data_IF_894968684454
#
_entry.id   IF_894968684454
#
_cell.length_a   1.000
_cell.length_b   1.000
_cell.length_c   1.000
_cell.angle_alpha   90.00
_cell.angle_beta   90.00
_cell.angle_gamma   90.00
#
_symmetry.space_group_name_H-M   'P 1'
#
loop_
_entity.id
_entity.type
_entity.pdbx_description
1 polymer ?
#
# COMPACT_ATOMS: atom_id res chain seq x y z
N UNK A 1 -24.30 -19.08 -17.71
CA UNK A 1 -25.48 -19.13 -16.37
C UNK A 1 -24.91 -18.77 -15.16
N UNK A 2 -26.09 -19.10 -14.30
CA UNK A 2 -25.79 -18.03 -12.91
C UNK A 2 -24.56 -18.55 -11.90
N UNK A 3 -24.25 -17.79 -11.40
CA UNK A 3 -22.95 -18.23 -10.28
C UNK A 3 -23.48 -18.62 -9.16
N UNK A 4 -24.30 -18.28 -8.71
CA UNK A 4 -25.12 -18.91 -7.19
C UNK A 4 -26.14 -19.92 -7.60
N UNK A 5 -26.57 -20.84 -7.48
CA UNK A 5 -27.76 -22.04 -7.77
C UNK A 5 -27.91 -23.02 -6.82
N UNK A 6 -29.22 -23.13 -7.03
CA UNK A 6 -29.92 -24.10 -6.19
C UNK A 6 -29.87 -25.51 -6.96
N UNK A 7 -29.22 -26.49 -6.55
CA UNK A 7 -28.53 -28.03 -7.36
C UNK A 7 -29.69 -28.98 -6.45
N UNK A 8 -31.09 -28.43 -5.15
CA UNK A 8 -31.93 -29.40 -5.32
C UNK A 8 -32.42 -28.13 -4.06
N UNK A 9 -33.87 -28.86 -3.05
CA UNK A 9 -33.86 -28.07 -2.38
C UNK A 9 -32.93 -28.23 -1.07
N UNK A 10 -31.90 -29.10 -1.37
CA UNK A 10 -31.12 -29.07 -0.04
C UNK A 10 -29.79 -28.74 0.30
N UNK A 11 -29.36 -28.34 -1.45
CA UNK A 11 -28.19 -27.89 -1.78
C UNK A 11 -28.07 -27.06 -2.72
N UNK A 12 -27.22 -25.37 -2.01
CA UNK A 12 -26.60 -24.79 -2.93
C UNK A 12 -25.88 -24.48 -3.65
N UNK A 13 -24.76 -24.22 -4.70
CA UNK A 13 -23.93 -24.01 -4.94
C UNK A 13 -23.53 -22.89 -5.60
N UNK A 14 -22.37 -22.22 -4.77
CA UNK A 14 -21.52 -21.00 -5.22
C UNK A 14 -20.67 -21.68 -6.37
N UNK A 15 -20.35 -20.90 -7.12
CA UNK A 15 -18.72 -20.99 -7.82
C UNK A 15 -18.29 -19.61 -8.18
N UNK A 16 -16.94 -19.60 -7.64
CA UNK A 16 -16.09 -18.53 -7.79
C UNK A 16 -16.74 -17.41 -6.51
N UNK A 17 -16.94 -17.66 -5.44
CA UNK A 17 -16.88 -17.09 -4.06
C UNK A 17 -15.90 -15.85 -4.07
N UNK A 18 -16.86 -14.99 -4.13
CA UNK A 18 -16.45 -13.04 -4.06
C UNK A 18 -16.76 -12.35 -2.61
N UNK A 19 -16.29 -11.31 -1.76
CA UNK A 19 -16.49 -10.65 -0.79
C UNK A 19 -18.06 -10.12 -0.71
N UNK A 20 -19.19 -10.47 -1.72
CA UNK A 20 -20.29 -10.41 -1.18
C UNK A 20 -21.26 -11.73 -0.88
N UNK A 21 -20.36 -12.96 -1.17
CA UNK A 21 -21.06 -14.04 -0.47
C UNK A 21 -20.98 -14.00 0.65
N UNK A 22 -20.14 -13.40 1.71
CA UNK A 22 -19.65 -13.60 3.01
C UNK A 22 -21.47 -13.31 3.46
N UNK A 23 -21.88 -14.19 4.56
CA UNK A 23 -22.85 -13.93 5.12
C UNK A 23 -23.66 -14.91 5.94
N UNK A 24 -24.65 -15.02 6.55
CA UNK A 24 -25.65 -15.76 7.02
C UNK A 24 -26.01 -16.65 6.06
N UNK A 25 -26.12 -17.67 5.89
CA UNK A 25 -27.09 -18.12 5.18
C UNK A 25 -28.14 -19.19 6.08
N UNK A 26 -29.16 -18.99 5.48
CA UNK A 26 -30.41 -19.44 6.66
C UNK A 26 -30.87 -21.16 5.88
N UNK A 27 -30.87 -21.80 6.48
CA UNK A 27 -31.98 -23.21 5.58
C UNK A 27 -33.25 -23.00 6.75
N UNK A 28 -34.32 -23.17 5.80
CA UNK A 28 -35.84 -22.83 6.82
C UNK A 28 -36.34 -24.14 6.19
N UNK A 29 -37.26 -25.15 7.19
CA UNK A 29 -38.05 -26.17 6.52
C UNK A 29 -39.20 -25.81 6.94
N UNK A 30 -40.21 -25.93 6.39
CA UNK A 30 -41.85 -25.66 6.69
C UNK A 30 -42.34 -26.69 6.30
N UNK A 31 -44.10 -27.43 7.00
CA UNK A 31 -44.68 -28.01 6.65
C UNK A 31 -46.32 -27.26 6.60
N UNK A 32 -47.29 -27.48 6.63
CA UNK A 32 -48.83 -27.00 7.17
C UNK A 32 -49.05 -26.66 8.88
N UNK A 33 -48.22 -26.97 9.22
CA UNK A 33 -48.16 -27.03 10.99
C UNK A 33 -46.80 -26.37 11.54
N UNK A 34 -45.48 -26.24 10.96
CA UNK A 34 -44.49 -26.50 11.95
C UNK A 34 -43.51 -25.71 11.06
N UNK A 35 -42.35 -24.93 11.06
CA UNK A 35 -41.13 -24.39 10.79
C UNK A 35 -39.84 -24.76 11.74
N UNK A 36 -38.53 -25.15 11.03
CA UNK A 36 -37.49 -25.43 11.28
C UNK A 36 -36.55 -24.76 10.81
N UNK A 37 -35.54 -23.90 11.66
CA UNK A 37 -34.68 -23.16 11.16
C UNK A 37 -33.12 -23.39 11.87
N UNK A 38 -32.05 -23.79 10.87
CA UNK A 38 -30.73 -23.47 10.79
C UNK A 38 -29.60 -22.40 10.11
N UNK A 39 -28.97 -22.09 10.94
CA UNK A 39 -27.89 -20.82 10.31
C UNK A 39 -26.67 -21.49 10.31
N UNK A 40 -25.82 -20.76 8.86
CA UNK A 40 -24.57 -20.95 8.95
C UNK A 40 -23.83 -19.70 8.62
N UNK A 41 -22.90 -19.35 8.74
CA UNK A 41 -21.97 -18.80 8.46
C UNK A 41 -20.51 -18.79 7.42
N UNK A 42 -20.72 -18.09 6.08
CA UNK A 42 -19.73 -18.18 4.86
C UNK A 42 -18.81 -16.81 5.48
N UNK A 43 -17.21 -17.48 5.91
CA UNK A 43 -16.14 -16.68 6.04
C UNK A 43 -15.30 -17.10 5.06
N UNK A 44 -14.92 -15.62 4.43
CA UNK A 44 -13.43 -16.19 3.57
C UNK A 44 -12.61 -16.09 4.17
N UNK A 45 -11.35 -17.04 3.52
CA UNK A 45 -10.32 -17.26 3.97
C UNK A 45 -9.15 -16.28 4.16
N UNK A 46 -7.97 -15.66 4.85
CA UNK A 46 -6.85 -14.29 5.08
C UNK A 46 -6.50 -14.87 3.67
N UNK A 47 -5.90 -13.89 2.89
CA UNK A 47 -5.58 -13.22 1.75
C UNK A 47 -4.30 -12.58 2.55
N UNK A 48 -3.10 -12.60 2.19
CA UNK A 48 -1.82 -11.54 2.22
C UNK A 48 -2.38 -10.60 0.96
N UNK A 49 -1.84 -9.21 1.78
CA UNK A 49 -2.39 -8.04 0.29
C UNK A 49 -1.23 -8.49 -0.65
N UNK A 50 -2.01 -7.88 -1.76
CA UNK A 50 -1.39 -7.76 -3.34
C UNK A 50 -1.74 -6.55 -4.04
N UNK A 51 -0.54 -5.89 -4.25
CA UNK A 51 -0.65 -4.64 -4.75
C UNK A 51 -1.01 -5.20 -6.66
N UNK A 52 -2.06 -4.41 -7.04
CA UNK A 52 -2.27 -4.97 -8.17
C UNK A 52 -2.39 -3.25 -8.98
N UNK A 53 -1.88 -2.24 -8.54
CA UNK A 53 -1.68 -1.38 -9.41
C UNK A 53 -0.47 -0.34 -8.53
N UNK A 54 0.86 -0.53 -9.36
CA UNK A 54 2.06 0.52 -8.99
C UNK A 54 2.51 1.59 -9.62
N UNK A 55 2.52 2.60 -8.56
CA UNK A 55 3.15 3.58 -10.12
C UNK A 55 4.69 3.17 -10.18
N UNK A 56 5.49 4.37 -11.37
CA UNK A 56 6.51 4.02 -11.64
C UNK A 56 7.31 5.05 -11.39
N UNK A 57 9.04 4.73 -11.97
CA UNK A 57 9.93 5.93 -11.35
C UNK A 57 9.36 6.67 -12.98
N UNK A 58 9.25 8.03 -12.18
CA UNK A 58 8.89 9.26 -13.32
C UNK A 58 10.43 10.60 -12.70
N UNK A 59 10.35 11.06 -14.01
CA UNK A 59 11.52 12.58 -14.10
C UNK A 59 10.44 13.43 -14.39
N UNK A 60 10.71 14.69 -13.88
CA UNK A 60 9.49 15.76 -14.12
C UNK A 60 10.40 17.53 -13.71
N UNK A 61 10.11 18.50 -14.39
CA UNK A 61 10.17 19.32 -13.64
C UNK A 61 9.53 20.32 -12.78
N UNK A 62 10.13 20.77 -11.83
CA UNK A 62 9.58 21.61 -10.70
C UNK A 62 8.26 22.17 -11.13
N UNK A 63 7.11 22.76 -10.35
CA UNK A 63 5.53 23.51 -10.76
C UNK A 63 4.47 22.48 -11.11
N UNK A 64 4.41 21.60 -11.98
CA UNK A 64 3.61 20.43 -12.12
C UNK A 64 3.13 19.78 -10.97
N UNK A 65 1.75 19.66 -10.83
CA UNK A 65 1.15 19.07 -9.66
C UNK A 65 1.34 17.52 -9.98
N UNK A 66 1.36 16.41 -9.59
CA UNK A 66 1.80 14.92 -9.46
C UNK A 66 1.02 14.26 -8.95
N UNK A 67 0.68 12.93 -9.15
CA UNK A 67 -0.76 11.70 -8.19
C UNK A 67 0.32 10.48 -8.74
N UNK A 68 1.08 10.36 -7.78
CA UNK A 68 1.46 8.81 -7.25
C UNK A 68 0.48 7.72 -6.79
N UNK A 69 -0.25 7.01 -7.33
CA UNK A 69 -1.29 5.84 -7.30
C UNK A 69 -0.58 4.77 -6.85
N UNK A 70 -1.39 4.06 -6.13
CA UNK A 70 -1.20 2.49 -5.95
C UNK A 70 -2.22 1.93 -5.16
N UNK A 71 -2.83 0.37 -5.58
CA UNK A 71 -3.77 -0.01 -5.19
C UNK A 71 -3.53 -1.52 -4.91
N UNK A 72 -4.23 -2.20 -3.95
CA UNK A 72 -4.04 -2.99 -3.61
C UNK A 72 -4.93 -3.73 -3.02
N UNK A 73 -5.19 -5.46 -3.07
CA UNK A 73 -6.39 -6.07 -2.91
C UNK A 73 -5.58 -6.92 -1.75
N UNK A 74 -6.86 -7.89 -0.92
CA UNK A 74 -6.68 -8.46 0.19
C UNK A 74 -7.82 -9.15 0.84
N UNK A 75 -7.58 -9.75 2.01
CA UNK A 75 -8.44 -10.10 2.64
C UNK A 75 -7.88 -10.73 4.31
N UNK A 76 -7.89 -9.67 5.48
CA UNK A 76 -8.58 -8.32 5.16
C UNK A 76 -8.43 -7.45 4.57
N UNK A 77 -9.48 -6.56 4.00
CA UNK A 77 -8.81 -5.28 3.28
C UNK A 77 -7.55 -4.48 3.92
N UNK A 78 -6.64 -4.58 3.09
CA UNK A 78 -5.52 -4.06 3.50
C UNK A 78 -5.84 -2.16 3.95
N UNK A 79 -4.85 -1.75 4.30
CA UNK A 79 -4.61 -0.48 4.70
C UNK A 79 -3.18 0.17 3.99
N UNK A 80 -2.99 1.06 2.88
CA UNK A 80 -1.88 1.58 2.23
C UNK A 80 -1.41 2.33 2.80
N UNK A 81 0.12 2.33 3.59
CA UNK A 81 0.58 3.77 3.77
C UNK A 81 1.80 3.89 2.84
N UNK A 82 2.08 5.03 3.28
CA UNK A 82 3.03 5.57 2.24
C UNK A 82 4.29 6.49 3.16
N UNK A 83 5.76 5.92 2.42
CA UNK A 83 6.74 6.89 2.81
C UNK A 83 7.67 7.29 1.69
N UNK A 84 8.55 8.16 2.49
CA UNK A 84 9.23 9.00 1.43
C UNK A 84 10.91 9.11 2.12
N UNK A 85 11.90 7.72 1.16
CA UNK A 85 13.12 7.52 1.82
C UNK A 85 13.27 6.90 3.17
N UNK A 86 12.28 6.09 3.31
CA UNK A 86 12.26 5.11 4.69
C UNK A 86 11.37 5.77 5.47
N UNK A 87 10.91 6.95 5.47
CA UNK A 87 10.41 7.85 6.69
C UNK A 87 9.11 7.96 6.22
N UNK A 88 8.08 8.45 7.02
CA UNK A 88 6.99 8.72 7.04
C UNK A 88 6.39 9.78 6.16
N UNK A 89 5.99 10.10 5.43
CA UNK A 89 5.12 11.63 4.47
C UNK A 89 5.63 12.67 5.51
N UNK A 90 6.26 13.68 4.10
CA UNK A 90 6.11 14.56 5.19
C UNK A 90 4.42 15.36 5.31
N UNK A 91 4.19 16.07 6.91
CA UNK A 91 3.12 16.71 6.70
C UNK A 91 2.81 18.22 6.38
N UNK A 92 2.53 18.49 4.89
CA UNK A 92 2.08 20.00 4.66
C UNK A 92 1.22 19.65 3.81
N UNK A 93 0.65 21.15 3.29
CA UNK A 93 -0.68 21.65 3.03
C UNK A 93 -0.34 21.10 1.47
N UNK A 94 0.71 21.31 0.69
CA UNK A 94 0.63 20.44 -0.66
C UNK A 94 0.79 18.83 -0.98
N UNK A 95 1.56 18.72 -0.18
CA UNK A 95 0.94 16.97 -0.23
C UNK A 95 0.03 16.28 0.52
N UNK A 96 -1.18 15.66 -0.14
CA UNK A 96 -2.26 15.31 0.66
C UNK A 96 -2.08 13.60 0.02
N UNK A 97 -2.58 12.57 0.91
CA UNK A 97 -2.71 11.49 0.55
C UNK A 97 -4.57 11.14 0.60
N UNK A 98 -4.82 10.57 -0.23
CA UNK A 98 -5.97 9.88 -0.32
C UNK A 98 -6.34 8.63 -0.31
N UNK A 99 -7.72 7.90 0.07
CA UNK A 99 -7.92 6.45 0.30
C UNK A 99 -9.01 6.27 0.02
N UNK A 100 -9.80 5.51 -0.54
CA UNK A 100 -10.68 5.09 -0.47
C UNK A 100 -10.83 3.44 -1.01
N UNK A 101 -11.66 2.56 -0.45
CA UNK A 101 -11.99 1.16 -0.74
C UNK A 101 -12.91 1.00 -2.09
N UNK A 102 -12.77 0.33 -2.88
CA UNK A 102 -13.86 -0.29 -3.98
C UNK A 102 -15.13 -1.41 -3.13
N UNK A 103 -16.01 -1.27 -4.22
CA UNK A 103 -17.15 -2.01 -4.05
C UNK A 103 -16.40 -3.53 -3.82
N UNK A 104 -15.24 -3.61 -4.99
CA UNK A 104 -15.07 -5.60 -4.66
C UNK A 104 -14.01 -5.70 -3.41
N UNK A 105 -14.05 -4.16 -2.36
CA UNK A 105 -12.89 -4.20 -1.23
C UNK A 105 -11.57 -4.21 -1.48
N UNK A 106 -10.98 -4.03 -2.65
CA UNK A 106 -9.76 -3.58 -3.50
C UNK A 106 -9.23 -1.76 -2.52
N UNK A 107 -8.40 -1.62 -2.48
CA UNK A 107 -7.67 -0.28 -1.77
C UNK A 107 -7.44 0.67 -2.73
N UNK A 108 -7.39 2.04 -2.87
CA UNK A 108 -7.15 2.70 -3.90
C UNK A 108 -6.43 3.63 -3.00
N UNK A 109 -5.02 4.43 -2.96
CA UNK A 109 -4.39 5.32 -2.32
C UNK A 109 -3.66 5.95 -3.45
N UNK A 110 -3.74 7.74 -3.19
CA UNK A 110 -2.69 8.58 -4.20
C UNK A 110 -2.34 9.34 -2.87
N UNK A 111 -0.73 9.33 -3.83
CA UNK A 111 -0.56 10.68 -2.87
C UNK A 111 -0.44 11.98 -3.84
N UNK A 112 -0.64 13.00 -3.84
CA UNK A 112 -1.16 13.93 -4.27
C UNK A 112 -0.18 15.16 -4.19
N UNK A 113 0.79 15.71 -5.03
CA UNK A 113 1.35 16.91 -4.21
C UNK A 113 1.71 17.84 -5.42
N UNK A 114 0.85 19.10 -4.77
CA UNK A 114 0.69 20.51 -5.41
C UNK A 114 2.24 21.09 -5.70
N UNK A 115 2.03 21.70 -7.04
CA UNK A 115 3.59 22.47 -7.19
C UNK A 115 4.92 21.83 -6.93
N UNK A 116 5.16 20.70 -7.32
CA UNK A 116 6.46 20.00 -7.04
C UNK A 116 7.67 20.66 -7.07
N UNK A 117 8.20 20.50 -6.13
CA UNK A 117 9.89 21.33 -5.89
C UNK A 117 10.76 20.33 -5.81
N UNK A 118 12.10 20.51 -5.81
CA UNK A 118 13.10 19.74 -6.12
C UNK A 118 13.13 19.12 -4.57
N UNK A 119 12.62 19.42 -3.57
CA UNK A 119 12.98 18.45 -2.15
C UNK A 119 11.42 18.14 -1.91
N UNK A 120 10.88 17.69 -2.86
CA UNK A 120 9.50 16.51 -2.99
C UNK A 120 10.33 15.15 -3.88
N UNK A 121 10.94 15.60 -4.27
CA UNK A 121 11.81 13.94 -5.26
C UNK A 121 12.62 13.07 -3.99
N UNK A 122 12.47 12.13 -4.39
CA UNK A 122 13.20 11.00 -3.59
C UNK A 122 12.66 9.81 -3.91
N UNK A 123 13.08 8.24 -2.90
CA UNK A 123 12.43 7.28 -3.36
C UNK A 123 10.93 7.14 -2.67
N UNK A 124 9.63 7.38 -3.14
CA UNK A 124 8.41 6.82 -3.00
C UNK A 124 7.89 5.14 -2.39
N UNK A 125 7.62 5.08 -1.49
CA UNK A 125 7.10 3.29 -1.10
C UNK A 125 5.72 3.66 -0.68
N UNK A 126 4.71 2.48 -1.41
CA UNK A 126 3.65 2.63 -0.82
C UNK A 126 3.74 1.07 -0.33
N UNK A 127 2.96 0.81 1.24
CA UNK A 127 2.66 -0.35 1.75
C UNK A 127 1.83 -0.71 2.25
N UNK A 128 1.32 -1.95 1.24
CA UNK A 128 0.07 -2.44 1.97
C UNK A 128 -0.19 -3.24 2.56
N UNK A 129 -0.95 -3.53 4.25
CA UNK A 129 -0.52 -4.07 5.44
C UNK A 129 -1.73 -4.36 5.83
N UNK A 130 -2.15 -5.78 6.35
CA UNK A 130 -3.06 -6.46 6.84
C UNK A 130 -3.01 -7.38 7.86
N UNK A 131 -3.32 -8.04 8.45
CA UNK A 131 -3.26 -9.00 9.52
C UNK A 131 -2.84 -10.19 8.72
N UNK A 132 -2.94 -10.52 7.78
CA UNK A 132 -2.73 -11.48 7.01
C UNK A 132 -1.40 -11.64 6.43
N UNK A 133 -0.66 -10.18 6.22
CA UNK A 133 0.96 -10.14 5.91
C UNK A 133 1.15 -8.44 5.53
N UNK A 134 1.83 -8.07 4.45
CA UNK A 134 2.14 -7.22 3.85
C UNK A 134 2.82 -7.20 2.36
N UNK A 135 2.41 -6.43 1.93
CA UNK A 135 3.38 -5.99 0.59
C UNK A 135 3.25 -4.62 0.22
N UNK A 136 4.65 -4.55 -0.28
CA UNK A 136 5.25 -3.41 -0.60
C UNK A 136 5.74 -2.85 -2.09
N UNK A 137 5.81 -1.44 -2.85
CA UNK A 137 6.77 -1.35 -3.94
C UNK A 137 7.18 0.17 -3.39
N UNK A 138 8.07 0.14 -4.02
CA UNK A 138 9.12 1.25 -4.31
C UNK A 138 9.53 1.77 -5.34
N UNK A 139 9.60 3.16 -5.85
CA UNK A 139 9.84 3.76 -7.32
C UNK A 139 10.27 5.54 -6.44
N UNK A 140 10.85 5.69 -7.88
CA UNK A 140 11.75 7.09 -7.73
C UNK A 140 11.01 8.28 -8.27
N UNK A 141 10.75 9.09 -7.60
CA UNK A 141 10.17 10.72 -8.31
C UNK A 141 11.55 11.39 -8.16
N UNK A 142 12.00 11.64 -9.69
CA UNK A 142 12.84 12.66 -9.97
C UNK A 142 12.64 14.25 -9.90
N UNK A 143 12.64 15.28 -9.66
CA UNK A 143 12.74 16.63 -9.48
C UNK A 143 13.65 16.86 -9.73
N UNK A 144 13.61 17.84 -11.19
CA UNK A 144 15.34 18.95 -11.20
C UNK A 144 15.19 19.86 -10.34
N UNK A 145 16.33 20.03 -10.07
CA UNK A 145 17.03 21.07 -9.05
C UNK A 145 18.23 20.63 -8.42
N UNK A 146 18.58 21.73 -7.71
CA UNK A 146 19.93 21.65 -7.15
C UNK A 146 19.83 20.35 -5.75
N UNK A 147 20.75 19.28 -5.45
CA UNK A 147 20.95 18.68 -4.82
C UNK A 147 20.38 19.16 -3.06
N UNK A 148 19.54 18.34 -2.46
CA UNK A 148 19.38 18.94 -1.19
C UNK A 148 19.06 17.33 -0.62
N UNK A 149 19.22 17.91 1.09
CA UNK A 149 19.52 16.30 1.63
C UNK A 149 18.71 16.91 3.18
N UNK A 150 17.37 15.63 2.86
CA UNK A 150 16.27 16.29 4.24
C UNK A 150 16.90 15.59 5.91
N UNK A 151 16.49 16.13 6.77
CA UNK A 151 16.32 16.34 7.70
C UNK A 151 16.28 14.52 7.96
N UNK A 152 17.20 14.09 8.85
CA UNK A 152 17.64 12.60 9.03
C UNK A 152 16.87 12.81 10.70
N UNK A 153 16.08 11.77 11.15
CA UNK A 153 15.58 11.37 12.07
C UNK A 153 17.20 10.85 13.31
N UNK A 154 16.83 11.33 14.55
CA UNK A 154 18.06 9.60 15.50
C UNK A 154 17.90 8.62 15.38
N UNK A 155 18.45 8.39 14.64
CA UNK A 155 18.55 6.76 14.41
C UNK A 155 19.23 6.02 15.48
N UNK A 156 18.71 5.32 16.07
CA UNK A 156 19.48 4.14 17.37
C UNK A 156 19.20 2.61 16.33
N UNK A 157 20.37 1.51 16.93
CA UNK A 157 20.73 0.40 16.49
C UNK A 157 21.51 -0.53 17.84
N UNK A 158 20.82 -2.21 17.84
CA UNK A 158 21.10 -2.57 18.44
C UNK A 158 22.44 -3.43 18.06
N UNK A 159 23.21 -2.96 19.28
CA UNK A 159 24.57 -4.53 19.00
C UNK A 159 24.51 -5.47 18.34
N UNK A 160 25.21 -5.90 17.36
CA UNK A 160 25.49 -6.69 16.86
C UNK A 160 24.50 -7.36 15.90
N UNK A 161 23.36 -5.98 15.19
CA UNK A 161 22.59 -6.34 14.38
C UNK A 161 23.10 -5.23 13.44
N UNK A 162 22.83 -5.99 11.91
CA UNK A 162 22.87 -5.05 10.99
C UNK A 162 22.09 -3.60 10.99
N UNK A 163 22.68 -2.59 10.67
CA UNK A 163 22.34 -1.37 10.48
C UNK A 163 22.47 -1.10 9.00
N UNK A 164 21.12 -0.29 8.44
CA UNK A 164 21.36 -0.07 7.15
C UNK A 164 21.32 1.84 7.32
N UNK A 165 21.88 3.00 6.99
CA UNK A 165 21.82 4.09 6.50
C UNK A 165 21.39 3.92 5.56
N UNK A 166 20.57 4.87 4.54
CA UNK A 166 20.22 5.77 3.48
C UNK A 166 20.38 7.06 3.92
N UNK A 167 20.63 7.78 2.96
CA UNK A 167 20.45 9.45 3.02
C UNK A 167 19.27 9.54 1.87
N UNK A 168 18.83 10.44 2.24
CA UNK A 168 17.56 10.83 1.73
C UNK A 168 17.89 11.91 1.26
N UNK A 169 17.80 11.61 0.08
CA UNK A 169 18.59 13.09 -1.03
C UNK A 169 17.35 13.27 -2.03
N UNK A 170 16.82 14.44 -2.20
CA UNK A 170 16.37 15.10 -2.99
C UNK A 170 17.06 15.88 -4.44
N UNK A 171 16.39 16.59 -5.53
CA UNK A 171 17.03 17.15 -6.86
C UNK A 171 17.53 16.24 -7.82
N UNK A 172 17.35 16.41 -8.49
CA UNK A 172 18.10 15.77 -10.01
C UNK A 172 19.02 17.13 -11.35
N UNK A 173 19.77 16.25 -11.64
CA UNK A 173 20.75 15.02 -11.54
C UNK A 173 21.19 15.07 -10.16
N UNK A 174 21.71 14.14 -9.71
CA UNK A 174 22.41 14.27 -8.62
C UNK A 174 24.09 13.40 -8.99
N UNK A 175 24.82 13.59 -9.14
CA UNK A 175 26.51 13.47 -9.50
C UNK A 175 27.18 12.53 -8.29
N UNK A 176 27.13 13.11 -7.06
CA UNK A 176 27.72 11.97 -6.02
C UNK A 176 26.89 11.61 -4.59
N UNK A 177 26.86 10.62 -4.27
CA UNK A 177 26.44 10.82 -2.41
C UNK A 177 27.34 10.30 -1.83
N UNK A 178 28.17 11.00 -0.89
CA UNK A 178 29.26 10.53 0.32
C UNK A 178 28.59 10.72 2.08
N UNK A 179 28.92 9.27 2.50
CA UNK A 179 28.41 9.45 3.72
C UNK A 179 29.92 9.46 4.29
N UNK A 180 30.03 9.82 5.30
CA UNK A 180 30.83 10.39 6.24
C UNK A 180 30.47 10.09 7.84
N UNK A 181 31.46 9.70 8.72
CA UNK A 181 31.47 9.11 10.22
C UNK A 181 32.70 10.08 10.73
N UNK A 182 32.26 10.99 11.33
CA UNK A 182 33.85 11.40 12.17
C UNK A 182 34.48 12.54 11.31
N UNK A 183 34.00 12.72 9.88
CA UNK A 183 35.04 13.64 9.42
C UNK A 183 35.79 12.58 8.40
N UNK A 184 35.27 11.34 8.67
CA UNK A 184 36.10 10.46 7.81
C UNK A 184 35.24 9.49 6.78
N UNK A 185 35.22 9.31 5.74
CA UNK A 185 34.67 9.16 4.31
C UNK A 185 34.33 7.69 4.42
N UNK A 186 33.26 7.01 4.70
CA UNK A 186 32.96 5.22 4.88
C UNK A 186 33.33 4.91 3.41
N UNK A 187 34.08 3.66 3.25
CA UNK A 187 33.90 2.99 2.34
C UNK A 187 32.71 2.78 1.16
N UNK A 188 32.72 3.07 0.02
CA UNK A 188 31.88 2.83 -0.78
C UNK A 188 32.31 1.68 -1.77
N UNK A 189 32.05 0.11 -1.01
CA UNK A 189 32.24 -0.58 -1.55
C UNK A 189 30.84 -1.19 -2.04
N UNK A 190 30.72 -0.43 -3.51
CA UNK A 190 29.78 -0.71 -4.16
C UNK A 190 29.98 -2.18 -5.44
#
# INVERSE_FOLDING_TARGET
>A
GARVRLLSTEHIRITSITKEDKGMYQCIVKNDLESAQATAELRLGEVAPQLIYKFIEQTIQPGPSVSLKCSASGNPTPKIVWHLDGFPLPNNDRLMIGQYVTMFGDVISHVNISAVKSEDGGEYECKAISRAGEASHSARLNIYGMPYVRMMPKLSAVAGKTFFLKCPVAGYPIDSIIIEKDGVRLPTNI
#
